data_IF_915460715432
#
_entry.id   IF_915460715432
#
_cell.length_a   1.000
_cell.length_b   1.000
_cell.length_c   1.000
_cell.angle_alpha   90.00
_cell.angle_beta   90.00
_cell.angle_gamma   90.00
#
_symmetry.space_group_name_H-M   'P 1'
#
loop_
_entity.id
_entity.type
_entity.pdbx_description
1 polymer ?
#
# COMPACT_ATOMS: atom_id res chain seq x y z
N UNK A 1 -22.70 16.81 14.40
CA UNK A 1 -20.83 16.39 13.66
C UNK A 1 -21.30 15.18 12.91
N UNK A 2 -20.98 15.52 11.48
CA UNK A 2 -21.11 14.55 10.46
C UNK A 2 -20.38 13.80 10.21
N UNK A 3 -21.01 12.15 10.31
CA UNK A 3 -20.13 10.89 9.94
C UNK A 3 -19.26 10.99 8.72
N UNK A 4 -18.29 11.52 9.00
CA UNK A 4 -17.14 11.42 7.36
C UNK A 4 -17.07 9.52 7.14
N UNK A 5 -17.96 8.70 6.50
CA UNK A 5 -17.36 7.64 6.32
C UNK A 5 -15.67 7.58 5.60
N UNK A 6 -15.40 6.57 6.28
CA UNK A 6 -13.71 6.69 5.40
C UNK A 6 -14.24 5.57 4.80
N UNK A 7 -13.59 5.78 3.42
CA UNK A 7 -13.76 5.07 2.01
C UNK A 7 -12.11 4.36 2.05
N UNK A 8 -12.13 3.57 1.32
CA UNK A 8 -10.94 2.40 1.42
C UNK A 8 -10.78 1.85 0.09
N UNK A 9 -9.68 1.58 -0.37
CA UNK A 9 -9.45 0.78 -1.37
C UNK A 9 -8.44 -0.56 -0.99
N UNK A 10 -8.66 -1.68 -1.66
CA UNK A 10 -8.22 -2.98 -1.35
C UNK A 10 -7.09 -3.22 -2.65
N UNK A 11 -5.97 -3.93 -2.63
CA UNK A 11 -4.98 -3.77 -3.64
C UNK A 11 -4.33 -4.97 -3.68
N UNK A 12 -4.37 -6.18 -4.93
CA UNK A 12 -4.40 -7.43 -4.89
C UNK A 12 -3.39 -7.58 -6.11
N UNK A 13 -2.12 -7.93 -6.00
CA UNK A 13 -1.29 -8.11 -6.45
C UNK A 13 -1.00 -9.68 -6.67
N UNK A 14 -0.78 -9.81 -7.97
CA UNK A 14 -0.50 -11.79 -8.27
C UNK A 14 1.02 -11.21 -8.88
N UNK A 15 1.81 -12.20 -8.62
CA UNK A 15 2.96 -12.12 -9.49
C UNK A 15 3.49 -13.45 -9.23
N UNK A 16 3.82 -14.34 -9.97
CA UNK A 16 4.48 -15.65 -9.69
C UNK A 16 4.06 -16.62 -8.84
N UNK A 17 2.18 -16.36 -9.23
CA UNK A 17 1.71 -17.26 -8.34
C UNK A 17 1.42 -17.15 -6.65
N UNK A 18 2.28 -15.56 -6.21
CA UNK A 18 2.26 -15.37 -4.91
C UNK A 18 1.61 -14.21 -4.86
N UNK A 19 0.26 -13.81 -4.48
CA UNK A 19 -0.54 -13.11 -4.11
C UNK A 19 -0.71 -12.42 -2.65
N UNK A 20 -0.09 -11.28 -2.79
CA UNK A 20 0.19 -10.04 -2.14
C UNK A 20 -1.00 -9.02 -1.68
N UNK A 21 -1.10 -8.07 -0.58
CA UNK A 21 -2.45 -7.87 -0.17
C UNK A 21 -2.30 -6.11 0.37
N UNK A 22 -2.67 -4.88 0.02
CA UNK A 22 -2.46 -3.50 0.62
C UNK A 22 -4.20 -3.28 0.43
N UNK A 23 -4.13 -1.74 1.29
CA UNK A 23 -4.92 -1.44 1.79
C UNK A 23 -4.98 0.23 1.36
N UNK A 24 -5.48 0.91 0.90
CA UNK A 24 -5.15 2.25 1.05
C UNK A 24 -6.36 3.36 1.86
N UNK A 25 -6.52 3.26 3.03
CA UNK A 25 -7.09 4.62 3.96
C UNK A 25 -7.55 5.66 3.13
N UNK A 26 -8.68 6.05 2.88
CA UNK A 26 -9.00 7.47 2.06
C UNK A 26 -9.77 8.01 3.12
N UNK A 27 -9.26 9.66 3.74
CA UNK A 27 -9.48 10.39 4.98
C UNK A 27 -9.02 11.70 4.88
N UNK A 28 -10.08 12.41 4.15
CA UNK A 28 -9.79 13.84 3.50
C UNK A 28 -9.29 14.57 4.48
N UNK A 29 -9.78 14.41 6.00
CA UNK A 29 -8.55 15.36 6.82
C UNK A 29 -7.65 15.14 6.99
N UNK A 30 -7.11 13.89 6.74
CA UNK A 30 -5.75 13.26 7.26
C UNK A 30 -4.87 12.91 5.77
N UNK A 31 -5.48 12.23 4.94
CA UNK A 31 -4.66 12.35 3.18
C UNK A 31 -5.55 13.08 2.27
N UNK A 32 -4.20 13.86 1.77
CA UNK A 32 -4.10 14.55 0.55
C UNK A 32 -5.29 14.23 -0.69
N UNK A 33 -5.54 13.04 -0.92
CA UNK A 33 -6.15 12.23 -2.04
C UNK A 33 -8.08 12.18 -1.31
N UNK A 34 -8.58 12.60 -2.46
CA UNK A 34 -10.11 12.20 -2.34
C UNK A 34 -9.82 10.24 -3.16
N UNK A 35 -11.42 10.15 -3.07
CA UNK A 35 -11.85 8.59 -3.20
C UNK A 35 -11.62 8.71 -5.43
N UNK A 36 -11.55 9.96 -5.96
CA UNK A 36 -11.49 10.01 -7.31
C UNK A 36 -10.42 9.76 -7.83
N UNK A 37 -9.98 10.70 -7.22
CA UNK A 37 -8.15 11.12 -7.14
C UNK A 37 -7.41 9.64 -7.38
N UNK A 38 -7.72 8.76 -6.07
CA UNK A 38 -7.25 7.76 -5.56
C UNK A 38 -7.53 6.49 -6.57
N UNK A 39 -8.72 6.38 -7.20
CA UNK A 39 -9.02 5.38 -7.94
C UNK A 39 -8.18 5.70 -9.23
N UNK A 40 -8.18 6.69 -9.70
CA UNK A 40 -7.66 6.97 -11.02
C UNK A 40 -5.39 6.59 -11.06
N UNK A 41 -5.41 7.46 -9.84
CA UNK A 41 -3.61 7.04 -9.43
C UNK A 41 -3.84 5.77 -8.98
N UNK A 42 -4.60 4.80 -8.70
CA UNK A 42 -4.65 3.18 -8.56
C UNK A 42 -4.36 2.84 -9.97
N UNK A 43 -5.48 3.00 -10.87
CA UNK A 43 -5.47 2.81 -12.09
C UNK A 43 -4.15 3.16 -13.26
N UNK A 44 -3.13 3.94 -13.02
CA UNK A 44 -2.01 4.36 -13.28
C UNK A 44 -1.12 3.72 -12.58
N UNK A 45 -0.99 3.13 -11.84
CA UNK A 45 -0.25 2.35 -10.68
C UNK A 45 -0.36 1.02 -11.47
N UNK A 46 -1.04 0.34 -11.34
CA UNK A 46 -1.89 -0.61 -12.55
C UNK A 46 -1.63 -0.92 -13.83
N UNK A 47 -1.29 -0.08 -14.68
CA UNK A 47 -1.06 0.25 -15.96
C UNK A 47 0.80 0.03 -16.30
N UNK A 48 1.37 0.98 -14.80
CA UNK A 48 3.01 0.69 -14.90
C UNK A 48 3.32 -0.28 -15.02
N UNK A 49 2.57 -0.98 -13.25
CA UNK A 49 2.89 -2.82 -13.25
C UNK A 49 2.88 -3.50 -14.16
N UNK A 50 1.79 -3.52 -15.10
CA UNK A 50 1.61 -4.50 -16.46
C UNK A 50 3.07 -4.26 -17.36
N UNK A 51 3.65 -2.61 -17.73
CA UNK A 51 4.33 -2.80 -18.53
C UNK A 51 6.04 -2.85 -18.01
N UNK A 52 6.34 -2.75 -16.81
CA UNK A 52 7.26 -2.64 -16.30
C UNK A 52 8.12 -4.23 -16.32
N UNK A 53 9.69 -4.43 -17.08
CA UNK A 53 9.91 -5.76 -17.55
C UNK A 53 10.13 -6.61 -15.84
N UNK A 54 10.11 -7.71 -15.49
CA UNK A 54 10.78 -8.74 -14.56
C UNK A 54 11.97 -7.64 -13.71
N UNK A 55 12.26 -6.71 -12.43
CA UNK A 55 12.99 -6.23 -11.79
C UNK A 55 12.92 -6.50 -10.57
N UNK A 56 13.84 -6.25 -9.49
CA UNK A 56 13.77 -6.62 -7.94
C UNK A 56 13.11 -5.27 -7.52
N UNK A 57 12.22 -5.50 -6.57
CA UNK A 57 11.41 -5.31 -5.92
C UNK A 57 11.62 -3.55 -5.84
N UNK A 58 12.89 -3.74 -5.03
CA UNK A 58 13.37 -2.06 -4.82
C UNK A 58 13.24 -1.08 -6.24
N UNK A 59 13.76 -1.66 -7.17
CA UNK A 59 13.37 -0.60 -8.28
C UNK A 59 11.80 -0.58 -8.90
N UNK A 60 11.35 -1.47 -8.39
CA UNK A 60 9.91 -1.38 -8.85
C UNK A 60 9.14 -0.56 -8.01
N UNK A 61 9.47 -0.72 -6.86
CA UNK A 61 9.17 0.57 -5.59
C UNK A 61 9.22 1.69 -6.07
N UNK A 62 10.74 2.44 -6.77
CA UNK A 62 11.55 3.51 -7.26
C UNK A 62 10.76 4.32 -8.24
N UNK A 63 9.82 2.97 -9.14
CA UNK A 63 9.38 4.32 -10.24
C UNK A 63 7.83 3.91 -9.97
N UNK A 64 7.47 2.94 -8.53
CA UNK A 64 5.69 3.36 -8.19
C UNK A 64 6.27 4.67 -7.52
N UNK A 65 6.99 5.15 -6.42
CA UNK A 65 7.37 6.12 -6.11
C UNK A 65 7.87 7.57 -6.78
N UNK A 66 7.66 7.04 -8.28
CA UNK A 66 7.88 8.28 -9.65
C UNK A 66 6.42 8.77 -9.34
N UNK A 67 5.44 7.77 -9.55
CA UNK A 67 3.98 8.10 -10.06
C UNK A 67 3.46 8.79 -9.25
N UNK A 68 3.61 8.07 -8.21
CA UNK A 68 2.75 8.66 -6.76
C UNK A 68 3.84 9.16 -5.99
N UNK A 69 3.93 11.04 -5.88
CA UNK A 69 5.37 11.01 -5.51
C UNK A 69 4.76 12.20 -3.89
N UNK A 70 5.63 12.02 -3.09
CA UNK A 70 5.21 13.05 -1.84
C UNK A 70 4.00 12.50 -1.11
N UNK A 71 3.62 13.24 -0.47
CA UNK A 71 2.45 13.42 0.20
C UNK A 71 1.01 13.13 -0.34
N UNK A 72 0.88 13.71 -1.61
CA UNK A 72 -0.51 13.99 -2.84
C UNK A 72 -0.96 12.77 -2.46
N UNK A 73 -0.36 11.34 -2.97
CA UNK A 73 -0.43 10.17 -3.29
C UNK A 73 0.10 8.86 -1.89
N UNK A 74 0.23 9.59 -0.89
CA UNK A 74 0.41 8.59 0.36
C UNK A 74 -0.09 7.00 0.42
N UNK A 75 -1.27 7.58 0.54
CA UNK A 75 -2.58 6.35 0.84
C UNK A 75 -2.61 5.27 -0.19
N UNK A 76 -2.83 5.80 -1.69
CA UNK A 76 -2.31 4.95 -3.01
C UNK A 76 -1.34 4.53 -2.75
N UNK A 77 -0.11 5.15 -2.77
CA UNK A 77 1.19 4.46 -2.69
C UNK A 77 1.48 3.29 -1.92
N UNK A 78 1.09 3.82 -0.39
CA UNK A 78 1.17 2.67 0.85
C UNK A 78 0.12 1.30 0.44
N UNK A 79 -0.79 1.86 0.10
CA UNK A 79 -1.84 0.40 -0.62
C UNK A 79 -0.61 -0.43 -1.69
N UNK A 80 -0.55 0.41 -2.89
CA UNK A 80 0.40 -0.68 -3.91
C UNK A 80 1.53 -1.17 -3.11
N UNK A 81 2.68 -0.26 -2.39
CA UNK A 81 3.74 -0.97 -1.99
C UNK A 81 3.76 -2.04 -0.89
N UNK A 82 2.42 -2.02 -0.28
CA UNK A 82 2.45 -3.10 0.78
C UNK A 82 1.88 -4.45 0.29
N UNK A 83 1.03 -4.30 -1.02
CA UNK A 83 0.91 -5.65 -1.86
C UNK A 83 1.89 -6.05 -2.55
N UNK A 84 2.87 -5.21 -2.72
CA UNK A 84 4.05 -5.82 -3.37
C UNK A 84 4.76 -6.52 -2.47
N UNK A 85 4.90 -5.74 -0.82
CA UNK A 85 6.04 -6.43 0.18
C UNK A 85 5.26 -7.90 0.79
N UNK A 86 4.20 -7.18 0.82
CA UNK A 86 3.43 -8.87 1.55
C UNK A 86 3.70 -10.04 -0.28
N UNK A 87 3.62 -9.94 -1.67
CA UNK A 87 3.77 -10.66 -2.20
C UNK A 87 4.82 -11.11 -2.59
N UNK A 88 6.13 -10.58 -1.94
CA UNK A 88 7.66 -10.73 -1.93
C UNK A 88 7.96 -11.34 -0.64
N UNK A 89 7.21 -11.22 0.72
CA UNK A 89 7.15 -11.92 1.86
C UNK A 89 6.96 -13.43 1.87
N UNK A 90 5.80 -13.55 0.66
CA UNK A 90 5.05 -14.76 0.84
C UNK A 90 6.09 -15.64 -0.42
N UNK A 91 6.44 -15.15 -1.21
CA UNK A 91 7.45 -15.99 -2.17
C UNK A 91 8.55 -16.37 -1.62
N UNK A 92 9.10 -15.69 -0.55
CA UNK A 92 10.19 -16.75 0.32
C UNK A 92 10.06 -16.92 1.45
N UNK A 93 8.89 -17.07 1.38
CA UNK A 93 8.22 -18.06 3.30
C UNK A 93 8.83 -17.47 4.13
N UNK A 94 8.87 -15.76 4.08
CA UNK A 94 9.19 -15.15 5.53
C UNK A 94 7.95 -14.24 5.94
N UNK A 95 7.44 -14.57 6.97
CA UNK A 95 7.01 -13.30 7.58
C UNK A 95 7.04 -12.08 8.02
N UNK A 96 6.33 -10.87 7.36
CA UNK A 96 6.78 -9.74 6.99
C UNK A 96 7.54 -8.98 8.45
N UNK A 97 7.28 -9.41 9.19
CA UNK A 97 8.49 -8.83 10.56
C UNK A 97 9.21 -8.80 10.83
N UNK A 98 9.72 -10.54 10.24
CA UNK A 98 10.98 -10.69 10.09
C UNK A 98 11.84 -9.87 8.82
N UNK A 99 11.14 -10.07 7.76
CA UNK A 99 11.47 -9.51 6.68
C UNK A 99 12.35 -7.75 6.66
N UNK A 100 11.11 -6.76 8.35
CA UNK A 100 11.13 -6.16 8.60
C UNK A 100 12.20 -6.26 9.85
N UNK A 101 13.26 -6.39 9.75
CA UNK A 101 14.44 -6.84 10.68
C UNK A 101 13.95 -7.73 12.20
N UNK A 102 12.66 -7.89 11.95
CA UNK A 102 12.75 -9.06 13.39
C UNK A 102 13.13 -9.03 14.90
N UNK A 103 13.00 -7.83 15.04
CA UNK A 103 13.47 -7.07 16.29
C UNK A 103 11.99 -7.26 17.21
N UNK A 104 10.77 -7.82 17.13
CA UNK A 104 9.59 -7.96 17.54
C UNK A 104 9.01 -8.43 17.36
N UNK A 105 7.69 -9.48 17.86
CA UNK A 105 6.19 -10.09 16.94
C UNK A 105 5.18 -9.72 17.69
N UNK A 106 5.69 -8.81 18.72
CA UNK A 106 4.30 -7.85 20.11
C UNK A 106 4.37 -6.30 20.13
N UNK A 107 3.68 -6.03 19.79
CA UNK A 107 3.35 -4.53 20.25
C UNK A 107 2.13 -4.36 21.48
N UNK A 108 2.68 -3.38 22.24
CA UNK A 108 1.64 -2.54 22.70
C UNK A 108 0.58 -1.63 22.35
N UNK A 109 -0.38 -1.39 22.23
CA UNK A 109 -1.49 -0.44 21.69
C UNK A 109 -2.45 0.26 22.42
N UNK A 110 -2.75 1.50 21.95
CA UNK A 110 -3.64 2.30 22.92
C UNK A 110 -5.12 2.73 22.31
N UNK A 111 -5.81 2.74 23.07
CA UNK A 111 -7.50 2.86 22.59
C UNK A 111 -7.78 4.52 22.50
N UNK A 112 -8.31 4.81 21.32
CA UNK A 112 -9.27 6.33 21.70
C UNK A 112 -10.20 6.06 21.64
N UNK A 113 -10.60 7.02 22.56
CA UNK A 113 -12.23 7.28 23.00
C UNK A 113 -12.53 8.40 22.64
N UNK A 114 -14.15 8.74 22.16
CA UNK A 114 -14.37 9.75 21.75
C UNK A 114 -15.89 10.10 21.97
N UNK A 115 -16.00 10.93 22.53
CA UNK A 115 -17.37 11.89 23.43
C UNK A 115 -18.11 12.11 22.31
#
# INVERSE_FOLDING_TARGET
>A
VPRVAATRLFFELNSGGCVGWGEAPILLSVTAEDHITAMVKTREACELLRELPEMKLGHVLQEIGGILPGHRFASVRVGVEMAMIDAAAKSVGVPMWKLFGGASNTITTNITIRF
#
